data_IF_986006789297
#
_entry.id   IF_986006789297
#
_cell.length_a   1.000
_cell.length_b   1.000
_cell.length_c   1.000
_cell.angle_alpha   90.00
_cell.angle_beta   90.00
_cell.angle_gamma   90.00
#
_symmetry.space_group_name_H-M   'P 1'
#
loop_
_entity.id
_entity.type
_entity.pdbx_description
1 polymer ?
#
# COMPACT_ATOMS: atom_id res chain seq x y z
N UNK A 1 -40.30 2.25 -16.43
CA UNK A 1 -39.28 1.55 -16.44
C UNK A 1 -38.20 2.02 -15.57
N UNK A 2 -37.62 1.67 -14.46
CA UNK A 2 -36.56 1.64 -13.92
C UNK A 2 -35.89 3.38 -13.06
N UNK A 3 -36.09 3.78 -12.43
CA UNK A 3 -35.55 5.00 -11.58
C UNK A 3 -33.60 4.64 -11.29
N UNK A 4 -33.41 5.67 -11.27
CA UNK A 4 -32.28 6.82 -10.63
C UNK A 4 -31.93 5.99 -9.10
N UNK A 5 -30.81 6.35 -8.67
CA UNK A 5 -30.27 7.07 -7.31
C UNK A 5 -29.59 6.05 -6.95
N UNK A 6 -28.17 6.33 -5.96
CA UNK A 6 -27.27 7.44 -5.56
C UNK A 6 -26.57 6.62 -4.57
N UNK A 7 -25.94 5.95 -4.39
CA UNK A 7 -25.03 5.52 -3.25
C UNK A 7 -23.43 6.49 -2.50
N UNK A 8 -23.73 7.72 -2.22
CA UNK A 8 -23.03 8.63 -1.57
C UNK A 8 -22.62 8.17 -0.23
N UNK A 9 -21.14 7.80 -0.21
CA UNK A 9 -20.56 7.48 1.03
C UNK A 9 -21.05 8.70 1.88
N UNK A 10 -21.50 8.26 3.06
CA UNK A 10 -20.98 8.88 4.76
C UNK A 10 -19.66 8.60 5.06
N UNK A 11 -18.60 9.30 5.07
CA UNK A 11 -17.80 9.80 6.60
C UNK A 11 -18.32 10.62 7.41
N UNK A 12 -18.88 10.02 8.31
CA UNK A 12 -18.68 10.96 9.56
C UNK A 12 -17.22 11.13 10.72
N UNK A 13 -16.26 11.86 10.19
CA UNK A 13 -15.26 12.25 11.32
C UNK A 13 -15.85 13.28 12.00
N UNK A 14 -16.30 13.15 13.09
CA UNK A 14 -16.85 14.29 14.25
C UNK A 14 -15.81 15.56 14.32
N UNK A 15 -16.36 16.76 14.72
CA UNK A 15 -15.97 18.03 15.89
C UNK A 15 -17.23 18.62 16.24
N UNK A 16 -17.32 19.00 17.42
CA UNK A 16 -17.55 19.93 18.24
C UNK A 16 -18.25 20.10 19.32
N UNK A 17 -17.70 20.50 20.49
CA UNK A 17 -17.97 20.73 21.92
C UNK A 17 -18.52 22.35 21.92
N UNK A 18 -19.31 22.84 22.39
CA UNK A 18 -19.74 24.13 22.81
C UNK A 18 -21.29 23.78 23.83
N UNK A 19 -20.70 24.53 24.62
CA UNK A 19 -21.83 24.23 26.45
C UNK A 19 -23.09 24.97 25.88
N UNK A 20 -24.04 23.92 26.51
CA UNK A 20 -25.15 25.18 27.29
C UNK A 20 -25.51 24.47 28.54
N UNK A 21 -25.78 24.90 29.74
CA UNK A 21 -26.00 24.49 30.94
C UNK A 21 -27.66 24.67 31.19
N UNK A 22 -27.99 23.41 31.30
CA UNK A 22 -29.03 23.54 31.68
C UNK A 22 -29.66 22.14 32.76
N UNK A 23 -30.45 22.83 34.01
CA UNK A 23 -31.13 21.68 34.75
C UNK A 23 -31.56 20.61 34.40
N UNK A 24 -31.53 19.38 34.94
CA UNK A 24 -32.26 18.14 35.42
C UNK A 24 -33.56 17.58 35.12
N UNK A 25 -33.85 16.45 34.77
CA UNK A 25 -34.54 15.73 35.00
C UNK A 25 -34.46 14.17 34.86
N UNK A 26 -34.58 13.25 35.35
CA UNK A 26 -34.51 11.94 35.54
C UNK A 26 -34.68 11.06 33.98
N UNK A 27 -34.23 10.17 33.64
CA UNK A 27 -34.56 8.74 32.59
C UNK A 27 -35.11 9.56 31.44
N UNK A 28 -34.03 8.65 30.70
CA UNK A 28 -33.55 8.77 29.49
C UNK A 28 -32.51 8.37 28.50
N UNK A 29 -31.43 8.18 29.33
CA UNK A 29 -29.90 7.69 28.50
C UNK A 29 -30.07 6.12 28.49
N UNK A 30 -31.14 5.34 28.80
CA UNK A 30 -30.48 4.04 28.71
C UNK A 30 -30.31 3.20 26.83
N UNK A 31 -31.61 3.82 26.36
CA UNK A 31 -32.26 3.72 25.15
C UNK A 31 -31.72 4.16 23.97
N UNK A 32 -30.94 5.31 23.94
CA UNK A 32 -29.85 5.43 22.51
C UNK A 32 -28.73 4.95 22.44
N UNK A 33 -28.07 4.38 23.90
CA UNK A 33 -26.57 3.90 24.07
C UNK A 33 -27.19 2.43 23.47
N UNK A 34 -28.25 1.68 24.02
CA UNK A 34 -28.60 0.16 23.34
C UNK A 34 -28.91 0.49 22.11
N UNK A 35 -29.54 1.35 21.36
CA UNK A 35 -29.49 1.20 19.73
C UNK A 35 -28.17 1.31 19.31
N UNK A 36 -27.60 2.17 19.49
CA UNK A 36 -25.95 2.41 18.43
C UNK A 36 -25.36 1.21 18.92
N UNK A 37 -25.41 0.73 20.19
CA UNK A 37 -24.83 -1.08 20.68
C UNK A 37 -24.79 -1.92 19.71
N UNK A 38 -26.58 -2.12 19.62
CA UNK A 38 -26.79 -2.98 18.37
C UNK A 38 -26.64 -2.96 17.14
N UNK A 39 -26.81 -1.52 16.55
CA UNK A 39 -26.62 -1.39 15.63
C UNK A 39 -25.13 -1.80 15.17
N UNK A 40 -23.64 -1.05 16.08
CA UNK A 40 -22.23 -1.36 15.94
C UNK A 40 -22.30 -3.02 15.88
N UNK A 41 -23.15 -3.91 16.97
CA UNK A 41 -22.89 -5.17 16.56
C UNK A 41 -23.43 -5.88 15.27
N UNK A 42 -24.20 -5.38 14.89
CA UNK A 42 -25.04 -5.84 13.66
C UNK A 42 -24.15 -5.75 12.27
N UNK A 43 -23.36 -4.90 12.24
CA UNK A 43 -22.72 -3.85 11.42
C UNK A 43 -21.04 -4.88 11.42
N UNK A 44 -20.59 -5.35 12.84
CA UNK A 44 -20.04 -6.04 12.82
C UNK A 44 -20.01 -7.81 12.42
N UNK A 45 -20.94 -8.50 12.48
CA UNK A 45 -21.75 -9.46 12.60
C UNK A 45 -21.81 -9.32 10.72
N UNK A 46 -22.40 -8.19 10.15
CA UNK A 46 -22.38 -8.71 8.39
C UNK A 46 -20.78 -8.69 7.92
N UNK A 47 -20.16 -7.77 8.36
CA UNK A 47 -18.72 -7.60 8.11
C UNK A 47 -17.76 -8.83 8.32
N UNK A 48 -18.09 -9.67 9.02
CA UNK A 48 -17.67 -10.85 9.30
C UNK A 48 -17.94 -11.97 8.69
N UNK A 49 -19.48 -12.16 8.72
CA UNK A 49 -20.41 -12.75 7.52
C UNK A 49 -19.67 -12.53 6.34
N UNK A 50 -19.57 -11.45 5.62
CA UNK A 50 -19.29 -10.80 4.45
C UNK A 50 -17.77 -11.71 4.63
N UNK A 51 -16.93 -11.03 5.36
CA UNK A 51 -15.42 -11.46 5.08
C UNK A 51 -15.72 -13.51 5.04
N UNK A 52 -15.82 -13.64 5.84
CA UNK A 52 -15.95 -15.28 5.85
C UNK A 52 -16.57 -16.21 4.17
N UNK A 53 -17.61 -15.90 3.81
CA UNK A 53 -18.32 -15.90 2.79
C UNK A 53 -17.23 -15.88 1.61
N UNK A 54 -16.84 -14.60 1.67
CA UNK A 54 -15.70 -14.11 0.80
C UNK A 54 -13.90 -14.67 0.91
N UNK A 55 -14.00 -15.65 2.22
CA UNK A 55 -12.44 -16.28 2.51
C UNK A 55 -12.97 -18.15 1.40
N UNK A 56 -14.11 -18.15 1.93
CA UNK A 56 -14.51 -19.76 1.50
C UNK A 56 -14.86 -19.43 -0.04
N UNK A 57 -14.94 -18.35 -0.81
CA UNK A 57 -14.92 -18.00 -2.43
C UNK A 57 -13.19 -18.01 -2.69
N UNK A 58 -12.29 -17.42 -2.40
CA UNK A 58 -11.40 -17.62 -2.39
C UNK A 58 -10.40 -19.05 -2.12
N UNK A 59 -11.05 -19.88 -1.19
CA UNK A 59 -10.68 -20.96 -1.33
C UNK A 59 -11.12 -22.32 -2.33
N UNK A 60 -11.90 -21.71 -2.66
CA UNK A 60 -12.49 -22.63 -4.19
C UNK A 60 -11.62 -21.96 -5.42
N UNK A 61 -11.36 -21.07 -5.35
CA UNK A 61 -10.75 -20.04 -6.34
C UNK A 61 -9.60 -20.93 -7.25
N UNK A 62 -9.75 -21.27 -8.62
CA UNK A 62 -8.36 -21.89 -9.33
C UNK A 62 -7.15 -21.08 -9.49
N UNK A 63 -5.96 -21.40 -9.53
CA UNK A 63 -5.07 -20.10 -9.47
C UNK A 63 -5.11 -19.49 -10.84
N UNK A 64 -5.49 -19.40 -11.32
CA UNK A 64 -5.72 -18.55 -12.68
C UNK A 64 -6.77 -17.52 -12.04
N UNK A 65 -7.58 -17.43 -11.08
CA UNK A 65 -8.66 -16.87 -11.01
C UNK A 65 -8.37 -15.92 -9.47
N UNK A 66 -7.67 -16.70 -8.78
CA UNK A 66 -6.24 -15.90 -7.27
C UNK A 66 -5.59 -15.21 -8.39
N UNK A 67 -5.13 -15.63 -9.27
CA UNK A 67 -3.75 -14.63 -9.96
C UNK A 67 -4.61 -13.13 -10.59
N UNK A 68 -5.85 -13.36 -10.87
CA UNK A 68 -6.93 -12.01 -12.24
C UNK A 68 -6.89 -11.40 -10.83
N UNK A 69 -7.71 -12.00 -9.13
CA UNK A 69 -8.36 -11.11 -8.68
C UNK A 69 -7.37 -10.46 -7.89
N UNK A 70 -5.89 -10.70 -7.23
CA UNK A 70 -4.85 -10.43 -6.84
C UNK A 70 -4.45 -9.11 -8.04
N UNK A 71 -4.53 -8.89 -9.05
CA UNK A 71 -4.18 -8.00 -9.98
C UNK A 71 -5.31 -7.35 -9.95
N UNK A 72 -6.60 -7.22 -9.92
CA UNK A 72 -7.71 -6.49 -9.43
C UNK A 72 -7.07 -5.61 -8.21
N UNK A 73 -6.76 -6.51 -7.02
CA UNK A 73 -6.58 -5.41 -6.27
C UNK A 73 -4.90 -4.59 -6.09
N UNK A 74 -4.36 -4.64 -6.78
CA UNK A 74 -2.90 -4.23 -6.92
C UNK A 74 -3.04 -3.21 -8.02
N UNK A 75 -4.39 -2.86 -9.33
CA UNK A 75 -4.38 -2.23 -9.33
C UNK A 75 -5.71 -1.13 -8.60
N UNK A 76 -5.98 -1.30 -7.99
CA UNK A 76 -6.73 -0.66 -7.04
C UNK A 76 -5.49 -0.09 -5.55
N UNK A 77 -4.66 -0.10 -5.88
CA UNK A 77 -3.37 -0.21 -4.66
C UNK A 77 -3.01 -0.58 -3.43
N UNK A 78 -4.10 -1.79 -3.34
CA UNK A 78 -4.86 -2.77 -1.89
C UNK A 78 -2.77 -3.25 -1.51
N UNK A 79 -2.52 -3.17 -0.29
CA UNK A 79 -1.41 -3.37 0.22
C UNK A 79 -0.96 -5.01 0.55
N UNK A 80 -0.28 -5.88 0.28
CA UNK A 80 -0.35 -7.05 0.89
C UNK A 80 -0.82 -7.33 2.24
N UNK A 81 -0.65 -6.71 3.20
CA UNK A 81 -1.51 -7.20 4.40
C UNK A 81 -3.14 -6.76 4.45
N UNK A 82 -3.08 -5.97 3.47
CA UNK A 82 -4.56 -5.81 4.09
C UNK A 82 -5.49 -6.44 2.53
N UNK A 83 -4.94 -7.23 1.72
CA UNK A 83 -5.36 -8.13 0.73
C UNK A 83 -5.58 -9.55 1.18
N UNK A 84 -6.99 -10.30 1.09
CA UNK A 84 -7.05 -11.05 1.38
C UNK A 84 -6.83 -12.17 0.23
N UNK A 85 -6.77 -11.85 -0.98
CA UNK A 85 -6.36 -12.54 -2.12
C UNK A 85 -4.92 -12.89 -1.90
N UNK A 86 -3.90 -11.89 -1.77
CA UNK A 86 -2.77 -12.20 -1.22
C UNK A 86 -2.17 -13.15 0.11
N UNK A 87 -2.93 -13.10 1.08
CA UNK A 87 -3.10 -13.90 2.10
C UNK A 87 -3.67 -15.59 1.63
N UNK A 88 -4.37 -15.77 0.88
CA UNK A 88 -4.91 -16.67 0.37
C UNK A 88 -4.17 -17.79 -0.20
N UNK A 89 -3.22 -16.81 -1.31
CA UNK A 89 -2.06 -17.10 -2.72
C UNK A 89 -1.44 -17.56 -1.70
N UNK A 90 -1.04 -16.53 -0.79
CA UNK A 90 0.35 -17.01 -0.10
C UNK A 90 0.47 -17.62 1.06
N UNK A 91 -0.67 -18.88 0.80
CA UNK A 91 -1.10 -19.52 1.95
C UNK A 91 -0.87 -20.87 1.35
N UNK A 92 -1.11 -20.65 -0.29
CA UNK A 92 -0.95 -22.30 -0.69
C UNK A 92 0.82 -22.53 -1.41
N UNK A 93 1.36 -21.62 -0.72
CA UNK A 93 2.57 -22.03 -0.96
C UNK A 93 3.40 -22.03 -2.55
N UNK A 94 4.03 -23.03 -2.42
CA UNK A 94 4.72 -23.17 -3.61
C UNK A 94 4.01 -23.68 -4.96
N UNK A 95 2.76 -24.31 -4.04
CA UNK A 95 1.55 -24.18 -5.56
C UNK A 95 1.40 -23.30 -6.09
N UNK A 96 1.57 -22.23 -6.15
CA UNK A 96 1.22 -21.28 -6.81
C UNK A 96 2.38 -20.36 -7.70
N UNK A 97 3.66 -21.00 -7.74
CA UNK A 97 5.07 -20.48 -8.01
C UNK A 97 4.61 -20.68 -9.80
N UNK A 98 4.58 -21.73 -10.70
CA UNK A 98 4.37 -21.70 -12.22
C UNK A 98 3.35 -20.26 -12.31
N UNK A 99 2.09 -20.20 -11.50
CA UNK A 99 1.31 -19.65 -12.07
C UNK A 99 1.12 -18.10 -11.99
N UNK A 100 2.19 -17.65 -10.79
CA UNK A 100 2.64 -16.77 -10.29
C UNK A 100 3.73 -15.79 -11.20
N UNK A 101 4.78 -16.72 -11.76
CA UNK A 101 5.16 -16.94 -12.67
C UNK A 101 5.36 -16.10 -14.03
N UNK A 102 3.94 -17.23 -14.88
CA UNK A 102 3.38 -16.87 -15.60
C UNK A 102 2.31 -15.72 -15.88
N UNK A 103 2.39 -15.06 -14.69
CA UNK A 103 1.54 -13.54 -14.53
C UNK A 103 2.46 -12.77 -15.04
N UNK A 104 3.81 -12.60 -14.62
CA UNK A 104 4.84 -11.28 -14.57
C UNK A 104 5.15 -10.66 -15.91
N UNK A 105 4.56 -11.59 -17.13
CA UNK A 105 4.71 -11.31 -18.30
C UNK A 105 4.63 -9.94 -19.10
N UNK A 106 3.84 -10.05 -18.38
CA UNK A 106 2.84 -7.91 -18.52
C UNK A 106 3.89 -6.65 -17.92
N UNK A 107 4.27 -6.49 -17.64
CA UNK A 107 4.77 -5.53 -16.52
C UNK A 107 3.61 -4.45 -16.19
N UNK A 108 3.39 -4.17 -15.01
CA UNK A 108 2.86 -3.02 -14.69
C UNK A 108 2.24 -3.15 -13.72
N UNK A 109 0.87 -2.05 -12.75
CA UNK A 109 1.00 -2.00 -11.67
C UNK A 109 -0.14 -3.26 -10.86
N UNK A 110 -0.77 -3.85 -12.08
CA UNK A 110 -1.28 -5.16 -11.81
C UNK A 110 -0.41 -5.91 -10.91
N UNK A 111 1.00 -6.19 -11.79
CA UNK A 111 1.89 -7.30 -11.24
C UNK A 111 2.49 -6.81 -9.96
N UNK A 112 2.12 -5.98 -9.06
CA UNK A 112 3.18 -5.87 -8.04
C UNK A 112 2.40 -6.76 -6.76
N UNK A 113 1.73 -7.16 -6.71
CA UNK A 113 0.93 -8.44 -5.89
C UNK A 113 1.43 -9.58 -5.88
N UNK A 114 1.35 -10.04 -7.18
CA UNK A 114 1.85 -11.17 -7.80
C UNK A 114 3.39 -11.35 -7.62
N UNK A 115 4.12 -10.14 -7.98
CA UNK A 115 5.59 -10.20 -7.87
C UNK A 115 6.00 -10.39 -6.53
N UNK A 116 5.36 -9.61 -5.69
CA UNK A 116 5.61 -9.67 -3.91
C UNK A 116 5.13 -11.20 -3.22
N UNK A 117 4.04 -12.02 -3.95
CA UNK A 117 3.42 -13.22 -3.11
C UNK A 117 4.62 -13.93 -4.10
N UNK A 118 5.31 -13.84 -5.10
CA UNK A 118 6.41 -14.92 -5.58
C UNK A 118 7.60 -14.52 -4.54
N UNK A 119 7.97 -13.56 -4.28
CA UNK A 119 9.32 -13.01 -3.44
C UNK A 119 8.71 -13.97 -2.20
N UNK A 120 7.80 -13.84 -1.49
CA UNK A 120 7.24 -14.51 -0.69
C UNK A 120 7.23 -15.84 -0.38
N UNK A 121 6.91 -16.45 -1.22
CA UNK A 121 6.67 -18.49 -1.04
C UNK A 121 7.83 -19.07 -2.33
N UNK A 122 8.54 -18.39 -3.09
CA UNK A 122 9.43 -18.88 -3.35
C UNK A 122 10.87 -18.04 -4.35
N UNK A 123 11.39 -17.89 -3.09
CA UNK A 123 12.46 -17.13 -3.58
C UNK A 123 13.80 -16.74 -4.17
N UNK A 124 13.56 -18.75 -4.74
CA UNK A 124 14.45 -18.62 -6.23
C UNK A 124 13.87 -18.41 -7.39
N UNK A 125 12.41 -18.89 -7.59
CA UNK A 125 11.32 -18.35 -8.34
C UNK A 125 11.34 -16.93 -8.89
N UNK A 126 11.51 -15.65 -7.63
CA UNK A 126 11.46 -14.73 -7.56
C UNK A 126 13.09 -13.92 -8.25
N UNK A 127 13.91 -14.57 -7.88
CA UNK A 127 15.31 -14.25 -8.68
C UNK A 127 15.46 -14.47 -9.66
N UNK A 128 15.12 -15.62 -10.34
CA UNK A 128 15.08 -15.80 -11.35
C UNK A 128 14.08 -15.31 -12.91
N UNK A 129 13.25 -14.40 -12.08
CA UNK A 129 12.24 -13.22 -13.09
C UNK A 129 13.56 -12.09 -13.57
N UNK A 130 13.18 -11.95 -14.54
CA UNK A 130 13.79 -11.23 -15.40
C UNK A 130 13.91 -9.30 -14.52
N UNK A 131 15.62 -9.12 -14.29
CA UNK A 131 15.93 -7.83 -13.44
C UNK A 131 14.76 -6.82 -14.45
N UNK A 132 14.97 -6.35 -15.42
CA UNK A 132 13.82 -5.15 -16.15
C UNK A 132 12.76 -5.70 -16.00
N UNK A 133 11.99 -6.65 -16.08
CA UNK A 133 11.00 -7.13 -15.39
C UNK A 133 10.47 -6.55 -13.75
N UNK A 134 11.14 -6.86 -13.41
CA UNK A 134 10.95 -6.80 -11.76
C UNK A 134 11.42 -5.38 -11.59
N UNK A 135 12.21 -4.43 -11.96
CA UNK A 135 12.45 -2.77 -12.10
C UNK A 135 11.45 -2.31 -12.58
N UNK A 136 10.36 -2.85 -14.01
CA UNK A 136 9.43 -2.35 -14.26
C UNK A 136 7.96 -2.11 -13.64
N UNK A 137 7.61 -3.32 -12.80
CA UNK A 137 6.68 -3.53 -11.83
C UNK A 137 7.05 -2.78 -10.73
N UNK A 138 8.27 -2.83 -9.96
CA UNK A 138 8.43 -1.96 -8.98
C UNK A 138 8.31 -0.65 -8.61
N UNK A 139 9.00 0.04 -10.08
CA UNK A 139 8.88 1.54 -10.17
C UNK A 139 7.70 1.94 -10.66
N UNK A 140 7.02 1.30 -11.64
CA UNK A 140 5.91 1.35 -12.04
C UNK A 140 4.69 2.04 -10.87
N UNK A 141 4.81 0.99 -9.62
CA UNK A 141 3.94 0.62 -8.76
C UNK A 141 4.33 1.95 -7.66
N UNK A 142 5.50 1.81 -7.56
CA UNK A 142 5.77 3.16 -6.91
C UNK A 142 5.52 4.33 -7.25
N UNK A 143 5.25 4.98 -8.43
CA UNK A 143 4.47 5.85 -8.71
C UNK A 143 3.58 6.13 -8.96
N UNK A 144 2.94 4.92 -9.26
CA UNK A 144 1.35 5.10 -9.31
C UNK A 144 0.80 4.70 -8.00
N UNK A 145 1.52 4.64 -6.86
CA UNK A 145 0.68 4.18 -5.44
C UNK A 145 -0.36 5.69 -5.47
N UNK A 146 -1.13 5.06 -4.84
CA UNK A 146 -2.07 5.77 -3.95
C UNK A 146 -1.32 6.03 -2.50
N UNK A 147 -1.32 4.95 -1.51
CA UNK A 147 -1.02 5.05 -0.71
C UNK A 147 0.59 4.67 -0.54
N UNK A 148 1.51 4.95 0.04
CA UNK A 148 3.34 4.18 0.00
C UNK A 148 3.45 3.53 1.42
N UNK A 149 2.22 2.95 2.00
CA UNK A 149 2.57 1.99 3.05
C UNK A 149 3.27 0.44 2.41
N UNK A 150 2.53 0.59 1.15
CA UNK A 150 3.59 -1.54 1.01
C UNK A 150 4.97 -1.18 0.51
N UNK A 151 5.11 0.00 0.82
CA UNK A 151 7.09 0.79 0.70
C UNK A 151 7.68 0.63 2.14
N UNK A 152 7.42 1.27 2.95
CA UNK A 152 7.30 1.28 4.42
C UNK A 152 7.76 3.03 4.57
N UNK A 153 8.57 3.71 5.77
CA UNK A 153 8.72 5.05 5.83
C UNK A 153 10.34 5.39 5.54
N UNK A 154 10.67 6.03 4.37
CA UNK A 154 12.07 6.43 3.97
C UNK A 154 13.38 6.61 5.09
N UNK A 155 12.72 7.26 6.51
CA UNK A 155 13.54 7.57 7.47
C UNK A 155 13.84 6.66 8.64
N UNK A 156 13.18 5.36 8.25
CA UNK A 156 12.73 4.47 9.33
C UNK A 156 12.98 3.04 9.14
N UNK A 157 11.84 2.62 8.61
CA UNK A 157 11.96 1.17 7.86
C UNK A 157 11.30 1.13 6.58
N UNK A 158 11.83 -0.16 5.94
CA UNK A 158 11.31 -0.57 4.47
C UNK A 158 10.10 -1.77 4.76
N UNK A 159 8.99 -1.83 4.04
CA UNK A 159 7.66 -2.88 3.96
C UNK A 159 8.09 -3.83 2.47
N UNK A 160 7.37 -4.69 2.70
CA UNK A 160 7.60 -5.78 1.37
C UNK A 160 8.27 -5.45 0.03
N UNK A 161 7.41 -4.22 -0.22
CA UNK A 161 7.73 -3.47 -1.66
C UNK A 161 8.96 -2.50 -1.61
N UNK A 162 9.39 -1.96 -0.37
CA UNK A 162 10.62 -1.58 -0.49
C UNK A 162 11.77 -2.35 -0.17
N UNK A 163 11.52 -3.28 0.44
CA UNK A 163 12.80 -4.79 0.26
C UNK A 163 13.09 -4.78 -1.21
N UNK A 164 11.86 -5.22 -1.57
CA UNK A 164 12.36 -6.35 -3.18
C UNK A 164 12.74 -4.70 -3.99
N UNK A 165 12.12 -3.22 -3.80
CA UNK A 165 13.21 -2.31 -4.61
C UNK A 165 14.61 -2.79 -4.06
N UNK A 166 15.38 -2.82 -3.07
CA UNK A 166 16.34 -2.63 -2.44
C UNK A 166 17.35 -4.00 -3.06
N UNK A 167 16.48 -4.82 -2.81
CA UNK A 167 16.78 -6.72 -3.51
C UNK A 167 17.43 -6.30 -4.86
N UNK A 168 17.17 -5.15 -6.26
CA UNK A 168 17.44 -5.35 -7.16
C UNK A 168 18.83 -4.52 -7.33
N UNK A 169 19.31 -3.79 -6.17
CA UNK A 169 20.87 -3.34 -6.20
C UNK A 169 20.83 -2.13 -7.65
N UNK A 170 22.20 -2.02 -7.60
CA UNK A 170 22.42 -0.77 -9.08
C UNK A 170 21.48 -1.21 -10.06
N UNK A 171 21.04 -2.38 -10.46
CA UNK A 171 20.19 -2.50 -11.65
C UNK A 171 19.01 -1.88 -11.61
N UNK A 172 18.20 -1.40 -10.52
CA UNK A 172 16.80 -0.78 -10.61
C UNK A 172 17.00 0.79 -11.14
N UNK A 173 18.44 1.31 -10.59
CA UNK A 173 18.72 3.04 -10.42
C UNK A 173 18.27 3.72 -11.68
N UNK A 174 18.96 3.01 -13.22
CA UNK A 174 17.96 3.87 -14.24
C UNK A 174 16.45 3.81 -14.27
N UNK A 175 16.01 3.54 -13.40
CA UNK A 175 14.40 3.14 -13.58
C UNK A 175 13.98 4.29 -12.55
N UNK A 176 14.89 4.62 -10.89
CA UNK A 176 14.44 5.31 -10.62
C UNK A 176 14.62 6.62 -10.06
N UNK A 177 15.64 7.07 -11.16
CA UNK A 177 16.63 8.25 -11.50
C UNK A 177 15.33 9.43 -12.05
N UNK A 178 14.37 8.65 -12.95
CA UNK A 178 13.62 9.56 -13.51
C UNK A 178 12.57 10.12 -12.13
N UNK A 179 12.03 8.93 -11.39
CA UNK A 179 11.07 9.32 -10.20
C UNK A 179 12.06 10.85 -9.33
N UNK A 180 13.23 10.99 -9.44
CA UNK A 180 13.93 12.32 -8.59
C UNK A 180 13.18 13.60 -8.79
N UNK A 181 12.42 13.67 -10.53
CA UNK A 181 11.76 15.06 -10.79
C UNK A 181 10.31 14.65 -10.08
N UNK A 182 9.92 14.13 -9.35
CA UNK A 182 8.53 13.39 -9.48
C UNK A 182 7.92 14.19 -7.64
N UNK A 183 7.01 15.33 -7.75
CA UNK A 183 7.04 15.40 -6.65
C UNK A 183 5.77 15.30 -6.04
N UNK A 184 4.89 14.31 -6.60
CA UNK A 184 3.82 14.34 -6.37
C UNK A 184 3.91 13.35 -4.91
N UNK A 185 2.74 13.62 -4.36
CA UNK A 185 2.73 13.39 -2.71
C UNK A 185 2.55 12.34 -2.64
N UNK A 186 3.08 11.45 -1.72
CA UNK A 186 3.17 10.37 -1.19
C UNK A 186 2.65 9.86 0.27
N UNK A 187 1.34 9.75 0.41
CA UNK A 187 0.36 9.79 1.55
C UNK A 187 0.78 8.30 1.98
N UNK A 188 0.26 8.52 3.36
CA UNK A 188 0.54 6.96 4.36
C UNK A 188 -0.92 6.76 5.00
N UNK A 189 -1.38 5.69 4.87
CA UNK A 189 -3.00 5.79 5.91
C UNK A 189 -1.99 4.48 7.19
N UNK A 190 -3.30 4.76 8.22
CA UNK A 190 -2.98 4.49 9.67
C UNK A 190 -2.25 5.32 10.36
N UNK A 191 -2.58 5.46 11.67
CA UNK A 191 -2.66 6.34 12.49
C UNK A 191 -1.08 7.14 12.99
N UNK A 192 0.32 5.75 13.13
CA UNK A 192 1.16 6.13 13.26
C UNK A 192 1.77 6.65 11.87
N UNK A 193 1.93 5.73 10.68
CA UNK A 193 2.05 6.29 9.49
C UNK A 193 1.88 7.56 9.01
N UNK A 194 0.56 8.24 9.18
CA UNK A 194 0.47 9.12 8.91
C UNK A 194 0.52 10.67 9.74
N UNK A 195 0.81 10.32 11.08
CA UNK A 195 1.43 11.15 11.88
C UNK A 195 2.84 11.27 11.24
N UNK A 196 3.72 10.39 10.74
CA UNK A 196 5.18 10.70 9.83
C UNK A 196 4.85 11.38 8.55
N UNK A 197 3.86 10.80 7.77
CA UNK A 197 3.54 11.61 6.47
C UNK A 197 3.28 13.07 7.03
N UNK A 198 2.72 13.13 7.96
CA UNK A 198 2.02 14.80 8.41
C UNK A 198 3.61 15.46 8.80
N UNK A 199 4.82 15.26 9.33
CA UNK A 199 5.84 15.69 9.80
C UNK A 199 6.80 15.97 8.60
N UNK A 200 6.75 14.77 7.62
CA UNK A 200 8.10 14.73 6.97
C UNK A 200 7.30 14.90 5.03
N UNK A 201 5.82 14.88 5.23
CA UNK A 201 5.44 15.61 3.85
C UNK A 201 6.42 14.79 2.72
N UNK A 202 6.37 13.46 2.82
CA UNK A 202 7.23 12.49 1.59
C UNK A 202 5.99 12.62 0.47
N UNK A 203 7.13 12.94 -0.74
CA UNK A 203 7.10 12.77 -2.03
C UNK A 203 7.52 11.65 -2.93
N UNK A 204 7.11 11.15 -4.04
CA UNK A 204 7.57 10.00 -4.80
C UNK A 204 9.90 10.61 -4.85
N UNK A 205 9.47 11.38 -4.98
CA UNK A 205 11.04 11.61 -5.37
C UNK A 205 12.00 11.82 -4.24
N UNK A 206 11.28 11.87 -2.74
CA UNK A 206 11.80 11.59 -1.49
C UNK A 206 12.17 9.99 -1.26
N UNK A 207 11.52 9.27 -1.73
CA UNK A 207 11.18 7.89 -1.62
C UNK A 207 12.74 7.42 -2.70
N UNK A 208 12.69 7.86 -3.61
CA UNK A 208 12.98 7.68 -4.81
C UNK A 208 14.77 7.38 -4.57
N UNK A 209 15.31 8.95 -3.87
CA UNK A 209 16.06 9.08 -3.31
C UNK A 209 16.99 8.34 -2.12
N UNK A 210 15.83 7.97 -1.70
CA UNK A 210 16.06 7.35 -0.11
C UNK A 210 16.33 5.68 -0.56
N UNK A 211 15.46 4.90 -1.41
CA UNK A 211 15.95 3.76 -2.18
C UNK A 211 17.19 3.76 -2.77
N UNK A 212 18.04 4.96 -3.51
CA UNK A 212 19.10 4.89 -4.19
C UNK A 212 19.90 4.84 -3.22
N UNK A 213 19.91 5.47 -2.20
CA UNK A 213 20.64 5.66 -0.99
C UNK A 213 20.97 3.93 -0.24
N UNK A 214 20.23 3.59 -0.16
CA UNK A 214 20.06 2.78 0.85
C UNK A 214 20.55 1.55 -0.36
N UNK A 215 20.15 1.41 -1.63
CA UNK A 215 21.00 0.90 -2.42
C UNK A 215 22.22 0.82 -2.85
N UNK A 216 23.08 1.91 -2.75
CA UNK A 216 24.38 2.00 -2.61
C UNK A 216 25.04 2.25 -1.50
N UNK A 217 24.34 2.14 -0.58
CA UNK A 217 24.93 1.75 0.98
C UNK A 217 25.18 2.97 1.77
N UNK A 218 24.71 3.80 1.39
CA UNK A 218 24.95 5.06 2.20
C UNK A 218 23.92 5.17 2.94
N UNK A 219 23.76 5.37 4.35
CA UNK A 219 22.93 5.36 5.15
C UNK A 219 22.82 7.10 5.51
N UNK A 220 22.08 7.51 4.90
CA UNK A 220 22.16 8.89 4.58
C UNK A 220 20.59 9.66 5.25
N UNK A 221 20.61 9.97 6.66
CA UNK A 221 19.50 10.40 7.11
C UNK A 221 18.39 10.90 5.99
N UNK A 222 17.31 10.99 5.88
CA UNK A 222 15.97 11.55 5.45
C UNK A 222 15.64 12.74 6.17
N UNK A 223 16.16 14.15 6.30
CA UNK A 223 15.96 15.12 6.59
C UNK A 223 14.70 15.41 6.40
N UNK A 224 13.82 15.46 8.00
CA UNK A 224 12.45 16.04 8.09
C UNK A 224 12.00 17.56 7.18
N UNK A 225 13.10 18.54 6.85
CA UNK A 225 12.65 19.50 6.17
C UNK A 225 12.81 19.28 4.63
N UNK A 226 11.75 19.86 4.36
CA UNK A 226 11.27 19.29 2.38
C UNK A 226 12.37 19.76 1.17
N UNK A 227 13.46 21.49 2.07
CA UNK A 227 14.32 21.90 1.47
C UNK A 227 15.74 21.28 1.58
N UNK A 228 16.00 20.82 2.18
CA UNK A 228 17.33 20.41 2.65
C UNK A 228 17.18 18.96 2.05
N UNK A 229 15.94 17.88 1.71
CA UNK A 229 15.48 16.87 1.15
C UNK A 229 16.00 17.47 -0.76
N UNK A 230 15.38 18.37 -1.05
CA UNK A 230 15.73 19.09 -2.07
C UNK A 230 16.90 19.08 -2.89
N UNK A 231 17.76 20.28 -2.00
CA UNK A 231 19.18 20.43 -1.80
C UNK A 231 19.59 18.73 -2.00
N UNK A 232 19.26 18.13 -1.06
CA UNK A 232 20.21 16.49 -1.30
C UNK A 232 19.85 16.02 -2.95
N UNK A 233 18.54 16.26 -3.23
CA UNK A 233 18.57 15.55 -4.83
C UNK A 233 19.01 16.79 -5.92
N UNK A 234 19.07 17.23 -5.87
CA UNK A 234 19.47 18.54 -6.81
C UNK A 234 21.35 18.31 -6.80
N UNK A 235 21.52 18.43 -5.89
CA UNK A 235 23.35 17.55 -5.13
C UNK A 235 23.27 16.37 -6.17
N UNK A 236 22.70 15.14 -5.61
CA UNK A 236 22.99 13.86 -6.75
C UNK A 236 22.81 13.92 -7.67
N UNK A 237 21.82 14.56 -8.24
CA UNK A 237 21.32 14.65 -10.10
C UNK A 237 22.70 15.82 -10.21
N UNK A 238 23.78 16.89 -9.73
CA UNK A 238 24.32 17.60 -10.61
C UNK A 238 25.69 16.68 -10.64
N UNK A 239 26.08 15.59 -9.46
CA UNK A 239 27.11 14.57 -9.84
C UNK A 239 26.79 13.62 -10.66
N UNK A 240 25.85 12.85 -10.76
CA UNK A 240 25.18 11.97 -11.61
C UNK A 240 24.85 12.24 -13.19
N UNK A 241 24.98 13.75 -13.57
CA UNK A 241 24.58 14.13 -14.98
C UNK A 241 26.44 14.72 -15.41
N UNK A 242 27.95 14.30 -14.76
CA UNK A 242 29.06 14.03 -14.58
C UNK A 242 29.06 13.00 -15.19
#
# INVERSE_FOLDING_TARGET
MQIKDLITGCFIFGAFLSACQQQGKNGGASNEHDSITTVRNKVMEDAGRKKEAYLKQLKAMSPAQLITAMEAESEKGREPYNSLVFAEVTSRNKSMTESLKASLDKPGKAALLNLLALRKIDKASYDSVNAAIKSSILTISLKGSHYFNTWGLPHSYWEDGGKAIIEQGRLIRPALIPLLSDTSQAPMWGSEEYYEYNRYKYRVCDYAMAFINEIDQHKVPVPMDVNARDSSIRTFLNKSGR
#
